data_IF_627780974115
#
_entry.id   IF_627780974115
#
_cell.length_a   1.000
_cell.length_b   1.000
_cell.length_c   1.000
_cell.angle_alpha   90.00
_cell.angle_beta   90.00
_cell.angle_gamma   90.00
#
_symmetry.space_group_name_H-M   'P 1'
#
loop_
_entity.id
_entity.type
_entity.pdbx_description
1 polymer ?
#
# COMPACT_ATOMS: atom_id res chain seq x y z
N UNK A 1 -43.11 75.56 -8.92
CA UNK A 1 -42.88 76.53 -9.12
C UNK A 1 -41.24 76.45 -8.69
N UNK A 2 -40.68 76.38 -10.40
CA UNK A 2 -39.40 76.29 -10.75
C UNK A 2 -38.16 75.47 -9.84
N UNK A 3 -38.28 73.98 -11.01
CA UNK A 3 -36.89 73.15 -10.61
C UNK A 3 -35.58 73.62 -11.58
N UNK A 4 -34.68 73.39 -10.86
CA UNK A 4 -33.62 73.66 -11.93
C UNK A 4 -32.76 72.80 -11.75
N UNK A 5 -32.25 71.91 -12.96
CA UNK A 5 -31.93 70.99 -13.46
C UNK A 5 -30.12 71.35 -13.37
N UNK A 6 -29.47 70.30 -12.54
CA UNK A 6 -28.17 70.88 -11.96
C UNK A 6 -27.71 68.75 -12.99
N UNK A 7 -26.38 69.36 -14.20
CA UNK A 7 -25.85 67.77 -14.78
C UNK A 7 -24.68 67.65 -13.92
N UNK A 8 -24.58 66.21 -13.77
CA UNK A 8 -23.53 65.77 -13.40
C UNK A 8 -23.02 64.79 -14.12
N UNK A 9 -21.53 65.04 -14.84
CA UNK A 9 -21.06 63.68 -15.99
C UNK A 9 -20.39 63.03 -14.55
N UNK A 10 -20.76 61.55 -15.32
CA UNK A 10 -19.95 60.65 -14.66
C UNK A 10 -18.83 60.19 -15.22
N UNK A 11 -17.97 60.34 -15.32
CA UNK A 11 -17.27 59.48 -16.07
C UNK A 11 -17.11 57.41 -15.95
N UNK A 12 -17.48 57.01 -16.50
CA UNK A 12 -17.30 55.77 -16.38
C UNK A 12 -16.05 55.01 -16.18
N UNK A 13 -16.02 54.34 -15.08
CA UNK A 13 -14.92 53.52 -15.01
C UNK A 13 -15.16 52.14 -15.35
N UNK A 14 -14.63 51.42 -16.39
CA UNK A 14 -14.74 49.87 -16.50
C UNK A 14 -14.05 49.33 -15.55
N UNK A 15 -14.73 48.78 -14.88
CA UNK A 15 -14.08 47.65 -13.64
C UNK A 15 -14.44 46.41 -14.43
N UNK A 16 -13.18 45.79 -15.07
CA UNK A 16 -12.88 44.84 -15.44
C UNK A 16 -13.00 43.50 -14.32
N UNK A 17 -13.88 43.51 -14.18
CA UNK A 17 -14.41 41.91 -13.18
C UNK A 17 -14.01 41.22 -13.83
N UNK A 18 -12.61 40.53 -13.39
CA UNK A 18 -11.93 39.10 -14.01
C UNK A 18 -12.78 37.92 -13.44
N UNK A 19 -13.34 37.24 -14.25
CA UNK A 19 -14.04 35.93 -13.82
C UNK A 19 -12.85 34.75 -14.18
N UNK A 20 -12.27 34.44 -12.55
CA UNK A 20 -11.65 33.82 -11.97
C UNK A 20 -13.03 32.12 -12.64
N UNK A 21 -12.46 31.76 -14.23
CA UNK A 21 -12.74 30.48 -14.12
C UNK A 21 -12.81 29.11 -13.44
N UNK A 22 -13.59 29.27 -12.56
CA UNK A 22 -13.54 27.89 -11.66
C UNK A 22 -13.30 26.57 -12.56
N UNK A 23 -12.26 26.33 -12.84
CA UNK A 23 -12.11 25.26 -13.51
C UNK A 23 -12.87 23.88 -12.85
N UNK A 24 -14.18 23.31 -13.14
CA UNK A 24 -14.91 22.48 -12.87
C UNK A 24 -13.53 21.24 -13.20
N UNK A 25 -13.74 20.68 -12.33
CA UNK A 25 -12.76 19.28 -12.29
C UNK A 25 -13.55 18.06 -13.34
N UNK A 26 -14.15 18.40 -14.47
CA UNK A 26 -14.26 16.89 -15.15
C UNK A 26 -13.58 15.88 -14.93
N UNK A 27 -14.65 14.94 -14.15
CA UNK A 27 -14.08 13.79 -14.04
C UNK A 27 -14.50 12.79 -14.62
N UNK A 28 -13.92 12.69 -15.59
CA UNK A 28 -14.13 11.18 -16.32
C UNK A 28 -14.92 10.19 -15.99
N UNK A 29 -15.75 10.12 -15.38
CA UNK A 29 -16.42 9.01 -14.92
C UNK A 29 -16.74 8.05 -16.15
N UNK A 30 -15.50 7.03 -16.20
CA UNK A 30 -15.69 6.10 -17.45
C UNK A 30 -17.26 4.90 -17.37
N UNK A 31 -17.60 4.75 -18.16
CA UNK A 31 -18.50 3.99 -17.79
C UNK A 31 -18.63 2.45 -17.12
N UNK A 32 -19.22 2.92 -15.82
CA UNK A 32 -18.94 2.02 -15.25
C UNK A 32 -17.97 2.48 -13.99
N UNK A 33 -17.67 1.91 -12.83
CA UNK A 33 -16.92 2.25 -11.44
C UNK A 33 -15.45 1.66 -11.52
N UNK A 34 -15.54 0.46 -12.55
CA UNK A 34 -15.20 -0.80 -12.93
C UNK A 34 -13.95 -0.67 -14.15
N UNK A 35 -14.16 0.32 -15.12
CA UNK A 35 -13.79 0.35 -16.94
C UNK A 35 -12.26 1.03 -16.66
N UNK A 36 -11.28 0.41 -17.21
CA UNK A 36 -10.17 0.40 -17.42
C UNK A 36 -9.88 1.85 -18.27
N UNK A 37 -9.12 2.35 -17.94
CA UNK A 37 -8.85 3.38 -19.25
C UNK A 37 -8.09 2.76 -20.65
N UNK A 38 -8.71 2.93 -21.05
CA UNK A 38 -7.47 2.63 -23.00
C UNK A 38 -6.05 3.61 -22.59
N UNK A 39 -4.96 3.31 -22.83
CA UNK A 39 -4.07 3.77 -22.81
C UNK A 39 -3.02 3.30 -24.20
N UNK A 40 -2.25 4.30 -24.71
CA UNK A 40 -1.60 4.19 -25.57
C UNK A 40 0.15 4.26 -25.59
N UNK A 41 0.50 3.62 -25.48
CA UNK A 41 2.46 3.88 -25.51
C UNK A 41 3.01 4.12 -26.95
N UNK A 42 2.74 5.16 -27.73
CA UNK A 42 3.67 5.06 -28.92
C UNK A 42 4.37 5.14 -29.00
N UNK A 43 5.27 4.14 -29.70
CA UNK A 43 6.90 3.87 -29.62
C UNK A 43 7.24 4.89 -29.21
N UNK A 44 8.37 5.03 -28.03
CA UNK A 44 9.04 6.07 -27.13
C UNK A 44 10.39 5.85 -28.47
N UNK A 45 10.42 6.94 -28.97
CA UNK A 45 11.80 6.97 -29.72
C UNK A 45 13.35 6.97 -29.31
N UNK A 46 13.45 6.41 -29.78
CA UNK A 46 15.16 6.07 -29.24
C UNK A 46 14.96 4.29 -28.63
N UNK A 47 13.98 3.53 -28.53
CA UNK A 47 13.67 2.60 -27.82
C UNK A 47 14.38 1.64 -28.30
N UNK A 48 15.10 1.31 -29.73
CA UNK A 48 15.91 0.62 -30.50
C UNK A 48 17.20 -0.03 -29.85
N UNK A 49 17.47 0.93 -28.61
CA UNK A 49 18.57 0.49 -27.90
C UNK A 49 18.61 -0.42 -26.59
N UNK A 50 19.23 -1.22 -26.33
CA UNK A 50 18.88 -2.12 -25.31
C UNK A 50 18.29 -1.42 -23.69
N UNK A 51 18.63 -0.19 -23.07
CA UNK A 51 17.71 0.34 -22.25
C UNK A 51 16.31 0.78 -22.80
N UNK A 52 16.34 1.27 -23.55
CA UNK A 52 15.23 2.08 -24.39
C UNK A 52 14.28 0.90 -23.98
N UNK A 53 14.74 0.07 -24.71
CA UNK A 53 13.90 -1.88 -25.14
C UNK A 53 13.41 -2.09 -23.41
N UNK A 54 14.61 -2.62 -22.67
CA UNK A 54 14.28 -2.52 -21.22
C UNK A 54 13.13 -1.49 -20.85
N UNK A 55 13.63 -0.16 -20.59
CA UNK A 55 12.32 1.20 -19.91
C UNK A 55 11.24 0.31 -20.43
N UNK A 56 10.76 0.28 -21.87
CA UNK A 56 9.90 0.22 -22.81
C UNK A 56 8.91 -1.13 -21.82
N UNK A 57 9.58 -2.11 -21.73
CA UNK A 57 9.38 -3.65 -21.39
C UNK A 57 8.54 -3.07 -19.83
N UNK A 58 9.10 -3.00 -19.03
CA UNK A 58 8.90 -2.60 -17.72
C UNK A 58 8.06 -1.09 -17.58
N UNK A 59 8.05 -0.44 -18.14
CA UNK A 59 7.05 0.95 -18.59
C UNK A 59 5.49 0.14 -18.52
N UNK A 60 5.09 -0.95 -19.85
CA UNK A 60 4.27 -1.51 -20.45
C UNK A 60 3.81 -2.36 -19.23
N UNK A 61 4.68 -3.13 -18.70
CA UNK A 61 4.32 -4.19 -17.80
C UNK A 61 3.68 -3.72 -16.33
N UNK A 62 4.39 -2.29 -15.66
CA UNK A 62 4.42 -1.42 -14.81
C UNK A 62 2.43 -1.22 -15.00
N UNK A 63 2.24 -0.08 -15.87
CA UNK A 63 0.97 0.25 -16.57
C UNK A 63 -0.22 -0.63 -16.67
N UNK A 64 0.01 -2.26 -17.05
CA UNK A 64 -0.64 -3.18 -17.23
C UNK A 64 -1.22 -3.97 -15.81
N UNK A 65 -0.30 -3.78 -14.48
CA UNK A 65 -0.29 -4.33 -13.86
C UNK A 65 -0.85 -3.39 -12.40
N UNK A 66 -1.09 -2.05 -13.05
CA UNK A 66 -1.80 -0.64 -12.15
C UNK A 66 -3.00 -1.19 -11.88
N UNK A 67 -3.76 -1.77 -12.93
CA UNK A 67 -5.13 -2.04 -12.72
C UNK A 67 -5.70 -0.76 -13.26
N UNK A 68 -5.25 0.29 -13.31
CA UNK A 68 -5.89 1.18 -13.89
C UNK A 68 -6.12 1.37 -15.63
N UNK A 69 -5.18 0.68 -16.27
CA UNK A 69 -5.24 1.10 -17.51
C UNK A 69 -5.49 -0.19 -18.61
N UNK A 70 -6.45 -0.43 -19.57
CA UNK A 70 -6.34 -1.25 -20.76
C UNK A 70 -4.94 -0.72 -22.04
N UNK A 71 -3.84 -1.41 -21.64
CA UNK A 71 -2.67 -1.09 -22.10
C UNK A 71 -2.82 -1.27 -23.98
N UNK A 72 -2.75 -0.35 -24.84
CA UNK A 72 -3.31 -0.97 -26.35
C UNK A 72 -2.23 -0.56 -26.72
N UNK A 73 -1.62 -0.98 -28.12
CA UNK A 73 -1.03 -1.40 -28.88
C UNK A 73 -1.40 -0.54 -30.33
N UNK A 74 -2.66 -0.01 -30.64
CA UNK A 74 -3.06 0.69 -31.80
C UNK A 74 -3.41 2.26 -31.66
N UNK A 75 -3.12 2.91 -32.23
CA UNK A 75 -3.72 4.40 -31.47
C UNK A 75 -5.44 4.05 -31.35
N UNK A 76 -5.92 5.55 -31.05
CA UNK A 76 -7.13 5.42 -30.52
C UNK A 76 -7.48 5.27 -28.72
N UNK A 77 -6.53 5.23 -28.07
CA UNK A 77 -6.84 5.53 -26.81
C UNK A 77 -7.63 6.52 -26.31
N UNK A 78 -7.70 6.53 -24.96
CA UNK A 78 -7.75 7.74 -23.60
C UNK A 78 -6.96 8.58 -23.65
N UNK A 79 -6.36 7.99 -23.42
CA UNK A 79 -4.65 8.39 -22.88
C UNK A 79 -3.81 8.35 -24.00
N UNK A 80 -2.81 8.95 -24.60
CA UNK A 80 -1.54 8.53 -25.38
C UNK A 80 -0.24 9.04 -24.31
N UNK A 81 0.19 8.01 -24.15
CA UNK A 81 2.03 8.55 -23.66
C UNK A 81 2.94 8.60 -24.53
N UNK A 82 3.41 9.78 -24.50
CA UNK A 82 4.42 10.09 -26.23
C UNK A 82 5.98 10.27 -25.22
N UNK A 83 6.79 10.35 -26.11
CA UNK A 83 8.22 11.09 -25.79
C UNK A 83 9.17 10.35 -26.43
N UNK A 84 10.00 10.45 -26.37
CA UNK A 84 11.83 9.61 -26.48
C UNK A 84 12.10 9.10 -24.90
N UNK A 85 13.48 8.04 -25.42
CA UNK A 85 14.02 7.42 -24.00
C UNK A 85 15.56 7.34 -24.84
N UNK A 86 16.67 8.14 -24.24
CA UNK A 86 18.12 8.07 -24.85
C UNK A 86 19.19 7.81 -23.82
N UNK A 87 19.98 8.12 -24.18
CA UNK A 87 21.22 7.28 -23.39
C UNK A 87 22.25 8.59 -23.63
N UNK A 88 22.18 9.79 -22.17
CA UNK A 88 23.16 11.01 -22.47
C UNK A 88 24.49 10.96 -21.31
N UNK A 89 25.47 11.01 -21.13
CA UNK A 89 26.67 11.32 -20.06
C UNK A 89 26.37 9.87 -19.14
N UNK A 90 26.19 8.62 -19.59
CA UNK A 90 25.95 7.68 -18.85
C UNK A 90 24.72 7.81 -17.91
N UNK A 91 23.36 8.15 -18.17
CA UNK A 91 22.07 8.40 -17.90
C UNK A 91 21.63 7.98 -18.63
N UNK A 92 20.08 7.12 -18.85
CA UNK A 92 19.35 7.00 -19.25
C UNK A 92 18.35 8.01 -19.02
N UNK A 93 17.35 8.89 -19.65
CA UNK A 93 16.82 10.17 -19.80
C UNK A 93 15.18 9.41 -20.30
N UNK A 94 14.79 9.81 -19.88
CA UNK A 94 12.96 9.86 -20.56
C UNK A 94 12.14 11.07 -20.38
N UNK A 95 11.76 11.33 -21.48
CA UNK A 95 10.65 12.58 -21.54
C UNK A 95 9.63 11.81 -21.96
N UNK A 96 8.54 12.66 -20.91
CA UNK A 96 7.31 11.94 -21.01
C UNK A 96 6.28 13.22 -21.24
N UNK A 97 5.24 12.45 -21.85
CA UNK A 97 4.14 13.95 -22.32
C UNK A 97 2.78 12.68 -22.26
N UNK A 98 2.05 12.93 -21.35
CA UNK A 98 0.70 12.41 -21.09
C UNK A 98 -0.55 13.24 -21.25
N UNK A 99 -1.54 13.10 -22.74
CA UNK A 99 -2.18 13.61 -22.89
C UNK A 99 -3.37 12.88 -22.99
N UNK A 100 -4.83 13.58 -22.86
CA UNK A 100 -5.97 12.97 -23.77
C UNK A 100 -6.29 13.51 -25.22
N UNK A 101 -6.10 12.84 -26.03
CA UNK A 101 -6.34 13.49 -27.22
C UNK A 101 -7.94 14.30 -27.64
N UNK A 102 -8.89 13.42 -27.35
CA UNK A 102 -9.93 13.92 -27.31
C UNK A 102 -10.49 15.18 -27.12
N UNK A 103 -10.17 15.69 -25.69
CA UNK A 103 -10.35 16.82 -24.53
C UNK A 103 -8.62 17.69 -24.85
N UNK A 104 -7.61 17.12 -25.21
CA UNK A 104 -6.34 17.77 -25.58
C UNK A 104 -5.56 18.43 -24.12
N UNK A 105 -6.67 17.52 -23.04
CA UNK A 105 -6.04 18.11 -21.73
C UNK A 105 -4.28 17.02 -21.65
N UNK A 106 -3.58 17.69 -21.05
CA UNK A 106 -2.24 17.06 -20.81
C UNK A 106 -2.11 17.08 -18.98
N UNK A 107 -1.91 15.91 -18.84
CA UNK A 107 -1.77 15.13 -17.63
C UNK A 107 -0.61 15.53 -16.78
N UNK A 108 0.41 14.83 -17.42
CA UNK A 108 2.40 15.62 -17.54
C UNK A 108 3.25 15.33 -18.45
N UNK A 109 3.92 16.35 -18.30
CA UNK A 109 5.01 16.35 -19.45
C UNK A 109 6.12 16.54 -18.20
N UNK A 110 6.96 15.76 -18.34
CA UNK A 110 8.06 15.92 -17.56
C UNK A 110 9.34 14.76 -18.19
N UNK A 111 10.34 15.10 -17.67
CA UNK A 111 12.07 14.60 -17.94
C UNK A 111 12.40 13.95 -16.94
N UNK A 112 12.42 12.45 -16.96
CA UNK A 112 13.15 11.78 -15.89
C UNK A 112 14.13 11.48 -16.25
N UNK A 113 15.53 11.06 -15.36
CA UNK A 113 16.85 10.65 -15.68
C UNK A 113 17.18 9.54 -14.70
N UNK A 114 18.23 8.42 -14.81
CA UNK A 114 18.67 8.30 -13.52
C UNK A 114 19.79 7.55 -14.17
N UNK A 115 21.35 6.67 -13.48
CA UNK A 115 22.02 5.92 -14.07
C UNK A 115 21.82 4.89 -15.25
N UNK A 116 22.34 4.31 -16.11
CA UNK A 116 22.05 3.47 -17.08
C UNK A 116 21.73 2.53 -16.45
N UNK A 117 22.50 1.67 -15.28
CA UNK A 117 22.14 0.61 -14.48
C UNK A 117 20.88 0.55 -13.90
N UNK A 118 20.44 1.81 -13.86
CA UNK A 118 18.87 1.65 -12.89
C UNK A 118 17.74 1.87 -13.92
N UNK A 119 17.72 1.88 -15.26
CA UNK A 119 16.92 1.79 -16.22
C UNK A 119 15.28 1.60 -15.88
N UNK A 120 15.75 -0.21 -15.13
CA UNK A 120 14.15 -0.38 -14.71
C UNK A 120 13.35 0.33 -13.86
N UNK A 121 14.50 0.80 -12.13
CA UNK A 121 14.09 1.94 -11.50
C UNK A 121 13.25 3.11 -12.31
N UNK A 122 13.92 3.45 -13.37
CA UNK A 122 13.31 4.89 -13.99
C UNK A 122 12.41 4.40 -14.58
N UNK A 123 12.26 3.42 -15.07
CA UNK A 123 10.24 3.19 -15.91
C UNK A 123 9.39 2.92 -14.86
N UNK A 124 9.86 2.06 -13.55
CA UNK A 124 8.86 2.29 -12.29
C UNK A 124 8.21 3.69 -11.77
N UNK A 125 9.23 4.89 -11.75
CA UNK A 125 9.24 6.18 -11.41
C UNK A 125 8.26 6.47 -12.07
N UNK A 126 8.67 6.40 -13.82
CA UNK A 126 7.54 6.90 -14.81
C UNK A 126 6.00 6.49 -14.58
N UNK A 127 6.23 5.29 -14.53
CA UNK A 127 4.84 4.15 -14.47
C UNK A 127 3.84 4.91 -13.48
N UNK A 128 4.47 5.51 -11.95
CA UNK A 128 3.67 5.78 -11.15
C UNK A 128 3.58 7.14 -11.16
N UNK A 129 3.85 8.15 -11.90
CA UNK A 129 3.99 9.32 -12.27
C UNK A 129 2.88 9.32 -12.91
N UNK A 130 2.47 8.70 -13.94
CA UNK A 130 1.70 8.52 -14.85
C UNK A 130 0.45 7.94 -14.20
N UNK A 131 0.43 6.94 -13.25
CA UNK A 131 -0.82 6.93 -12.58
C UNK A 131 -1.69 7.76 -11.41
N UNK A 132 -0.58 8.50 -10.98
CA UNK A 132 -0.73 9.63 -9.84
C UNK A 132 -1.26 10.69 -10.92
N UNK A 133 -0.58 11.48 -12.23
CA UNK A 133 -1.22 12.26 -12.85
C UNK A 133 -2.51 11.69 -13.90
N UNK A 134 -3.03 10.63 -13.89
CA UNK A 134 -3.97 10.39 -14.68
C UNK A 134 -5.14 10.12 -13.51
N UNK A 135 -4.94 9.58 -12.46
CA UNK A 135 -5.66 8.74 -11.30
C UNK A 135 -5.90 9.20 -10.31
N UNK A 136 -5.00 10.13 -10.05
CA UNK A 136 -4.60 10.61 -8.71
C UNK A 136 -4.46 10.24 -7.36
N UNK A 137 -4.03 9.00 -7.64
CA UNK A 137 -3.43 7.58 -6.75
C UNK A 137 -2.17 7.59 -6.87
N UNK A 138 -1.36 6.99 -5.63
CA UNK A 138 -0.17 6.86 -5.82
C UNK A 138 0.26 5.36 -6.74
N UNK A 139 1.27 5.16 -7.55
CA UNK A 139 1.37 4.18 -8.38
C UNK A 139 1.90 3.19 -7.41
N UNK A 140 1.93 1.72 -7.91
CA UNK A 140 2.87 0.76 -6.68
C UNK A 140 4.10 0.31 -7.65
N UNK A 141 4.23 0.74 -8.67
CA UNK A 141 5.19 -0.02 -9.58
C UNK A 141 6.90 -0.08 -8.86
N UNK A 142 7.19 1.29 -7.90
CA UNK A 142 8.48 1.67 -7.22
C UNK A 142 8.50 1.27 -6.04
N UNK A 143 7.45 0.30 -5.89
CA UNK A 143 7.06 0.38 -3.96
C UNK A 143 7.66 -1.45 -3.60
N UNK A 144 8.03 -1.70 -2.69
CA UNK A 144 8.26 -3.04 -2.43
C UNK A 144 7.35 -3.71 -1.16
N UNK A 145 7.57 -5.32 -1.31
CA UNK A 145 6.97 -6.30 -0.55
C UNK A 145 8.07 -6.58 0.25
N UNK A 146 7.99 -6.74 1.64
CA UNK A 146 8.81 -7.47 2.59
C UNK A 146 7.85 -8.78 2.62
N UNK A 147 8.44 -9.70 2.91
CA UNK A 147 7.41 -11.21 3.04
C UNK A 147 8.68 -12.09 3.82
N UNK A 148 7.89 -13.45 4.34
CA UNK A 148 8.85 -14.48 5.02
C UNK A 148 8.92 -15.69 4.17
N UNK A 149 9.96 -16.08 4.16
CA UNK A 149 10.14 -17.18 3.56
C UNK A 149 11.21 -18.36 4.54
N UNK A 150 10.48 -19.15 4.12
CA UNK A 150 11.01 -20.52 5.10
C UNK A 150 12.02 -21.72 4.14
N UNK A 151 12.59 -20.78 3.20
CA UNK A 151 13.37 -21.69 1.77
C UNK A 151 14.95 -21.98 2.72
N UNK A 152 15.34 -21.71 3.91
CA UNK A 152 16.57 -21.84 4.30
C UNK A 152 15.98 -23.31 5.86
N UNK A 153 15.09 -23.12 5.69
CA UNK A 153 14.45 -24.40 7.18
C UNK A 153 14.46 -23.51 7.87
N UNK A 154 14.33 -21.93 8.14
CA UNK A 154 14.13 -21.10 9.17
C UNK A 154 13.33 -19.97 8.59
N UNK A 155 12.46 -18.77 9.68
CA UNK A 155 11.86 -17.90 9.09
C UNK A 155 12.38 -16.60 8.87
N UNK A 156 12.83 -16.41 7.36
CA UNK A 156 13.47 -15.18 7.25
C UNK A 156 12.56 -14.21 6.46
N UNK A 157 13.06 -13.02 6.85
CA UNK A 157 12.92 -11.84 5.78
C UNK A 157 13.32 -11.63 4.83
N UNK A 158 12.63 -11.57 3.71
CA UNK A 158 13.11 -10.65 2.55
C UNK A 158 12.26 -10.00 1.98
N UNK A 159 12.78 -9.03 1.02
CA UNK A 159 12.02 -7.98 0.32
C UNK A 159 12.37 -8.34 -1.07
N UNK A 160 11.79 -7.89 -1.95
CA UNK A 160 11.50 -7.90 -3.43
C UNK A 160 10.56 -6.41 -3.80
N UNK A 161 10.84 -6.23 -5.16
CA UNK A 161 9.93 -5.20 -5.73
C UNK A 161 8.24 -5.46 -5.93
N UNK A 162 7.69 -4.52 -6.23
CA UNK A 162 5.81 -4.95 -6.76
C UNK A 162 5.57 -5.81 -7.82
N UNK A 163 6.90 -5.92 -8.24
CA UNK A 163 6.71 -7.15 -9.62
C UNK A 163 7.28 -7.95 -9.10
N UNK A 164 7.83 -8.51 -8.05
CA UNK A 164 8.49 -10.00 -7.82
C UNK A 164 9.90 -9.62 -8.29
N UNK A 165 10.73 -9.33 -8.87
CA UNK A 165 11.73 -8.84 -8.81
C UNK A 165 12.62 -8.62 -7.92
N UNK A 166 14.09 -8.27 -8.00
CA UNK A 166 15.48 -7.98 -7.23
C UNK A 166 15.07 -8.26 -5.08
N UNK A 167 14.77 -9.71 -5.10
CA UNK A 167 14.40 -10.19 -3.93
C UNK A 167 15.92 -9.93 -2.98
N UNK A 168 15.86 -9.59 -1.89
CA UNK A 168 17.22 -9.59 -1.09
C UNK A 168 16.60 -10.11 -0.05
N UNK A 169 17.51 -10.67 0.20
CA UNK A 169 16.93 -11.20 2.15
C UNK A 169 17.79 -10.46 3.17
N UNK A 170 16.98 -10.26 4.13
CA UNK A 170 17.02 -8.95 5.33
C UNK A 170 17.74 -9.56 6.03
N UNK A 171 17.34 -10.92 6.77
CA UNK A 171 17.56 -11.27 7.98
C UNK A 171 18.11 -12.52 8.09
N UNK A 172 19.08 -12.60 9.29
CA UNK A 172 20.29 -14.18 9.00
C UNK A 172 20.29 -14.61 10.38
N UNK A 173 19.59 -14.42 10.82
CA UNK A 173 19.61 -14.70 12.15
C UNK A 173 19.76 -16.10 12.80
N UNK A 174 19.14 -16.94 11.97
CA UNK A 174 19.09 -18.38 12.58
C UNK A 174 18.31 -18.77 13.49
N UNK A 175 16.93 -18.11 13.29
CA UNK A 175 15.97 -18.22 14.16
C UNK A 175 14.77 -17.42 13.46
N UNK A 176 13.38 -17.86 13.90
CA UNK A 176 12.13 -17.32 13.26
C UNK A 176 12.16 -15.61 13.21
N UNK A 177 11.62 -15.14 12.33
CA UNK A 177 11.63 -13.41 12.10
C UNK A 177 9.82 -13.80 11.49
N UNK A 178 9.22 -12.67 12.44
CA UNK A 178 7.81 -12.68 12.17
C UNK A 178 7.19 -11.56 11.78
N UNK A 179 6.15 -11.13 11.11
CA UNK A 179 5.37 -9.90 11.03
C UNK A 179 5.95 -9.08 10.85
N UNK A 180 6.75 -8.76 9.20
CA UNK A 180 7.34 -7.45 9.53
C UNK A 180 6.39 -6.44 8.81
N UNK A 181 6.85 -5.17 9.74
CA UNK A 181 5.89 -4.14 8.98
C UNK A 181 6.93 -2.74 8.85
N UNK A 182 6.76 -2.22 7.73
CA UNK A 182 6.89 -0.90 7.23
C UNK A 182 6.96 0.31 8.51
N UNK A 183 8.52 0.91 8.43
CA UNK A 183 8.03 2.55 8.52
C UNK A 183 7.43 2.76 7.94
N UNK A 184 6.79 4.28 8.09
CA UNK A 184 5.80 4.99 7.04
C UNK A 184 6.77 5.89 6.18
N UNK A 185 7.98 6.03 6.28
CA UNK A 185 8.99 6.42 5.67
C UNK A 185 9.49 5.45 4.32
N UNK A 186 8.99 3.97 4.88
CA UNK A 186 9.91 3.05 3.83
C UNK A 186 11.31 2.93 3.97
N UNK A 187 11.96 3.55 5.20
CA UNK A 187 13.07 3.40 4.94
C UNK A 187 13.71 2.62 6.86
N UNK A 188 12.74 1.71 6.60
CA UNK A 188 12.97 0.48 8.11
C UNK A 188 11.90 0.10 7.92
N UNK A 189 12.44 -1.51 8.14
CA UNK A 189 11.09 -2.66 9.13
C UNK A 189 11.26 -2.91 10.36
N UNK A 190 9.87 -3.17 10.91
CA UNK A 190 9.96 -3.34 12.15
C UNK A 190 9.22 -5.47 12.23
N UNK A 191 9.78 -6.14 13.06
CA UNK A 191 9.19 -6.92 12.91
C UNK A 191 9.89 -8.13 14.26
N UNK A 192 9.03 -9.23 14.39
CA UNK A 192 9.06 -10.03 15.83
C UNK A 192 10.15 -11.06 15.42
N UNK A 193 11.56 -11.13 16.10
CA UNK A 193 12.94 -12.67 16.13
C UNK A 193 13.04 -12.52 17.34
N UNK A 194 13.19 -14.28 17.07
CA UNK A 194 13.49 -15.37 18.46
C UNK A 194 14.76 -15.41 18.38
N UNK A 195 15.49 -14.44 17.97
CA UNK A 195 17.19 -14.51 18.34
C UNK A 195 17.78 -14.61 19.48
N UNK A 196 16.88 -14.35 20.74
CA UNK A 196 17.38 -14.16 21.73
C UNK A 196 16.84 -15.32 22.73
N UNK A 197 15.40 -16.07 21.91
CA UNK A 197 15.07 -17.77 22.25
C UNK A 197 13.81 -16.76 22.73
N UNK A 198 13.21 -15.75 23.05
CA UNK A 198 12.10 -14.75 23.20
C UNK A 198 11.56 -14.38 22.18
N UNK A 199 10.67 -14.03 21.68
CA UNK A 199 9.98 -13.15 20.81
C UNK A 199 10.13 -11.76 21.13
N UNK A 200 11.22 -11.21 20.55
CA UNK A 200 11.26 -9.23 20.64
C UNK A 200 11.08 -9.14 19.55
N UNK A 201 10.42 -7.63 19.91
CA UNK A 201 10.56 -6.54 18.57
C UNK A 201 11.48 -6.04 18.11
N UNK A 202 11.97 -6.13 16.55
CA UNK A 202 13.54 -5.73 16.28
C UNK A 202 13.00 -4.53 15.12
N UNK A 203 13.86 -3.35 14.86
CA UNK A 203 13.72 -2.42 13.74
C UNK A 203 15.16 -2.92 12.66
N UNK A 204 15.23 -2.87 11.95
CA UNK A 204 16.39 -2.71 10.82
C UNK A 204 16.01 -1.68 10.23
N UNK A 205 17.19 -0.77 10.47
CA UNK A 205 17.56 0.41 8.73
C UNK A 205 17.99 0.21 7.89
N UNK A 206 17.01 0.26 6.56
CA UNK A 206 17.24 -0.35 5.51
C UNK A 206 18.44 0.26 4.36
N UNK A 207 19.12 1.29 4.90
CA UNK A 207 20.27 1.68 4.81
C UNK A 207 21.66 1.61 5.22
N UNK A 208 21.52 1.24 6.05
CA UNK A 208 22.83 1.20 7.46
C UNK A 208 23.12 -0.18 7.17
N UNK A 209 21.74 -1.22 7.40
CA UNK A 209 21.52 -2.59 8.03
C UNK A 209 21.60 -2.64 9.45
N UNK A 210 21.23 -1.45 9.78
CA UNK A 210 21.58 -1.57 11.66
C UNK A 210 20.46 -2.31 12.15
N UNK A 211 20.15 -2.96 13.05
CA UNK A 211 19.43 -3.27 13.34
C UNK A 211 19.62 -2.92 15.49
N UNK A 212 18.44 -2.88 15.30
CA UNK A 212 17.90 -2.44 17.12
C UNK A 212 16.93 -2.80 18.00
N UNK A 213 17.18 -3.29 19.07
CA UNK A 213 15.83 -4.16 19.87
C UNK A 213 15.15 -3.24 20.50
N UNK A 214 13.67 -3.22 20.15
CA UNK A 214 12.81 -1.81 20.55
C UNK A 214 11.58 -2.55 21.64
N UNK A 215 11.53 -3.83 21.55
CA UNK A 215 10.69 -3.97 22.52
C UNK A 215 10.76 -5.41 22.77
N UNK A 216 11.36 -5.98 24.65
CA UNK A 216 11.67 -6.69 24.90
C UNK A 216 11.81 -7.20 26.82
N UNK A 217 10.08 -6.54 26.84
CA UNK A 217 9.23 -6.92 27.67
C UNK A 217 9.46 -8.35 28.04
N UNK A 218 9.01 -9.06 29.68
CA UNK A 218 8.53 -10.19 29.66
C UNK A 218 7.17 -10.73 29.20
N UNK A 219 7.35 -11.93 28.70
CA UNK A 219 6.67 -12.67 28.19
C UNK A 219 6.52 -12.35 26.33
N UNK A 220 5.65 -12.35 25.68
CA UNK A 220 5.28 -12.20 24.19
C UNK A 220 5.36 -10.54 23.96
N UNK A 221 6.34 -10.24 23.02
CA UNK A 221 6.55 -8.88 22.51
C UNK A 221 6.34 -9.06 20.92
N UNK A 222 5.39 -8.91 20.22
CA UNK A 222 4.79 -8.95 18.72
C UNK A 222 4.02 -8.52 18.37
N UNK A 223 4.11 -8.71 17.27
CA UNK A 223 2.70 -7.99 16.03
C UNK A 223 2.73 -5.90 16.03
N UNK A 224 4.03 -6.02 15.80
CA UNK A 224 4.24 -4.19 16.30
C UNK A 224 3.66 -3.47 14.94
N UNK A 225 3.02 -2.49 14.86
CA UNK A 225 2.87 -1.71 13.73
C UNK A 225 3.06 0.05 13.53
N UNK A 226 2.97 0.55 13.02
CA UNK A 226 3.90 2.10 13.39
C UNK A 226 2.75 2.89 13.09
N UNK A 227 2.65 4.07 14.04
CA UNK A 227 1.61 5.23 13.20
C UNK A 227 2.13 6.02 12.35
N UNK A 228 1.37 6.11 11.53
CA UNK A 228 1.27 6.65 9.72
C UNK A 228 2.33 8.03 9.99
N UNK A 229 2.29 8.82 11.38
CA UNK A 229 3.20 9.79 11.70
C UNK A 229 5.06 9.63 12.31
N UNK A 230 4.60 7.99 11.90
CA UNK A 230 6.03 7.34 13.24
C UNK A 230 6.62 7.75 14.22
N UNK A 231 5.62 8.42 14.87
CA UNK A 231 5.92 8.63 16.66
C UNK A 231 5.75 7.58 17.44
N UNK A 232 4.55 6.26 16.98
CA UNK A 232 4.22 5.74 17.82
C UNK A 232 4.07 4.26 17.26
N UNK A 233 4.23 3.36 18.08
CA UNK A 233 4.41 1.69 17.67
C UNK A 233 3.45 1.24 18.57
N UNK A 234 1.39 0.55 18.11
CA UNK A 234 1.07 -0.44 18.74
C UNK A 234 1.79 -1.99 18.48
N UNK A 235 1.72 -2.45 19.90
CA UNK A 235 1.81 -3.79 19.97
C UNK A 235 1.43 -4.65 20.77
N UNK A 236 1.05 -5.83 20.43
CA UNK A 236 0.84 -7.05 21.43
C UNK A 236 2.17 -7.49 22.60
N UNK A 237 1.40 -6.87 24.23
CA UNK A 237 2.60 -7.39 24.93
C UNK A 237 2.07 -8.44 26.12
N UNK A 238 2.20 -9.68 26.11
CA UNK A 238 2.01 -10.18 27.87
C UNK A 238 2.52 -10.17 29.36
N UNK A 239 3.07 -8.80 29.49
CA UNK A 239 4.21 -8.68 30.32
C UNK A 239 3.07 -8.84 31.74
N UNK A 240 1.96 -8.26 31.67
CA UNK A 240 0.43 -8.35 32.87
C UNK A 240 -0.30 -9.47 32.89
N UNK A 241 0.28 -10.66 32.51
CA UNK A 241 -0.46 -11.93 32.38
C UNK A 241 -0.90 -12.25 30.91
N UNK A 242 -2.07 -12.09 30.14
CA UNK A 242 -2.38 -11.89 28.79
C UNK A 242 -2.07 -11.49 28.11
N UNK A 243 -1.95 -11.62 26.65
CA UNK A 243 -1.49 -10.88 25.51
C UNK A 243 -2.54 -9.29 25.20
N UNK A 244 -2.01 -8.12 25.33
CA UNK A 244 -3.05 -7.30 25.34
C UNK A 244 -2.26 -5.90 24.40
N UNK A 245 -3.09 -5.14 23.92
CA UNK A 245 -3.17 -4.01 22.93
C UNK A 245 -1.87 -2.92 23.84
N UNK A 246 -0.92 -2.92 23.40
CA UNK A 246 -0.33 -1.42 24.48
C UNK A 246 0.50 -0.70 23.01
N UNK A 247 0.48 1.00 23.32
CA UNK A 247 1.23 1.51 22.48
C UNK A 247 2.30 2.25 23.07
N UNK A 248 3.27 2.20 22.53
CA UNK A 248 4.62 2.88 22.68
C UNK A 248 5.13 3.74 22.09
N UNK A 249 5.91 4.74 22.64
CA UNK A 249 5.96 6.21 22.27
C UNK A 249 7.27 5.85 21.56
N UNK A 250 8.06 6.05 20.57
CA UNK A 250 9.32 5.48 19.94
C UNK A 250 10.15 6.76 20.16
N UNK A 251 10.00 7.83 20.86
CA UNK A 251 10.84 8.85 20.92
C UNK A 251 11.19 8.92 23.06
N UNK A 252 10.11 8.72 23.37
CA UNK A 252 10.52 8.69 25.36
C UNK A 252 10.67 7.22 25.69
N UNK A 253 10.12 6.28 25.13
CA UNK A 253 10.12 5.02 25.20
C UNK A 253 8.82 4.32 25.96
N UNK A 254 7.93 5.89 26.15
CA UNK A 254 6.53 5.32 27.05
C UNK A 254 5.38 4.34 26.80
N UNK A 255 5.22 3.68 27.65
CA UNK A 255 4.24 2.33 27.60
C UNK A 255 2.61 2.93 28.00
N UNK A 256 2.04 2.44 26.82
CA UNK A 256 0.07 3.02 27.38
C UNK A 256 -0.62 1.37 26.76
N UNK A 257 -0.86 1.02 28.20
CA UNK A 257 -1.96 -0.05 28.23
C UNK A 257 -3.36 0.43 27.31
N UNK A 258 -3.24 -0.01 25.84
CA UNK A 258 -4.82 0.26 25.77
C UNK A 258 -5.97 -0.57 26.19
N UNK A 259 -5.66 -1.99 26.29
CA UNK A 259 -6.39 -3.30 26.74
C UNK A 259 -6.44 -3.56 27.90
N UNK A 260 -7.03 -4.33 28.68
CA UNK A 260 -7.12 -5.26 30.08
C UNK A 260 -8.83 -5.96 29.67
N UNK A 261 -8.20 -7.39 29.50
CA UNK A 261 -9.25 -8.12 29.80
C UNK A 261 -8.50 -9.34 30.84
N UNK A 262 -9.75 -10.11 30.70
CA UNK A 262 -9.39 -10.83 32.27
C UNK A 262 -8.67 -12.28 31.58
N UNK A 263 -9.26 -12.67 30.42
CA UNK A 263 -8.59 -14.19 29.89
C UNK A 263 -8.27 -13.91 28.24
N UNK A 264 -8.92 -13.24 27.53
CA UNK A 264 -8.67 -12.61 25.98
C UNK A 264 -7.21 -12.54 25.72
N UNK A 265 -7.09 -12.77 24.38
CA UNK A 265 -5.77 -11.98 23.96
C UNK A 265 -6.57 -11.09 22.75
N UNK A 266 -5.69 -10.13 22.87
CA UNK A 266 -5.48 -9.46 21.75
C UNK A 266 -4.08 -9.48 20.83
N UNK A 267 -4.19 -9.00 19.96
CA UNK A 267 -3.43 -9.35 18.83
C UNK A 267 -3.16 -8.60 17.38
N UNK A 268 -2.37 -8.49 16.40
CA UNK A 268 -2.41 -7.90 15.21
C UNK A 268 -3.07 -6.65 15.20
N UNK A 269 -2.30 -5.54 15.98
CA UNK A 269 -2.49 -4.28 15.49
C UNK A 269 -2.35 -3.79 13.95
N UNK A 270 -3.28 -2.99 13.58
CA UNK A 270 -3.44 -1.87 12.32
C UNK A 270 -3.66 -0.61 12.72
N UNK A 271 -3.15 0.61 12.13
CA UNK A 271 -3.40 1.87 12.69
C UNK A 271 -4.01 2.04 11.22
N UNK A 272 -4.96 3.14 11.79
CA UNK A 272 -5.41 3.67 10.54
C UNK A 272 -5.30 4.43 10.26
N UNK A 273 -5.45 5.26 9.00
CA UNK A 273 -4.89 5.69 7.94
C UNK A 273 -4.18 7.89 8.60
N UNK A 274 -5.26 8.16 9.88
CA UNK A 274 -5.27 8.76 10.20
C UNK A 274 -4.42 9.01 11.72
N UNK A 275 -3.95 7.99 11.84
CA UNK A 275 -3.43 7.60 13.68
C UNK A 275 -4.18 7.62 14.70
N UNK A 276 -5.33 7.78 14.54
CA UNK A 276 -6.73 8.32 15.23
C UNK A 276 -7.24 6.60 16.29
N UNK A 277 -6.72 5.65 15.33
CA UNK A 277 -7.87 4.37 15.75
C UNK A 277 -6.30 3.35 15.46
N UNK A 278 -6.39 2.12 15.59
CA UNK A 278 -6.25 0.77 15.84
C UNK A 278 -7.14 0.05 15.74
N UNK A 279 -6.91 -1.09 14.57
CA UNK A 279 -7.70 -1.98 14.22
C UNK A 279 -6.88 -2.72 14.96
N UNK A 280 -7.48 -4.31 15.65
CA UNK A 280 -7.00 -5.38 16.24
C UNK A 280 -7.69 -6.99 16.17
N UNK A 281 -7.26 -7.34 17.13
CA UNK A 281 -7.75 -8.92 16.88
C UNK A 281 -8.13 -9.18 18.21
N UNK A 282 -9.09 -9.52 18.75
CA UNK A 282 -9.26 -10.22 20.03
C UNK A 282 -10.73 -11.48 20.31
N UNK A 283 -10.28 -11.71 21.10
CA UNK A 283 -11.09 -13.28 21.15
C UNK A 283 -12.11 -13.19 22.35
N UNK A 284 -12.54 -11.78 22.74
CA UNK A 284 -13.17 -11.68 24.03
C UNK A 284 -14.50 -11.93 24.02
N UNK A 285 -14.81 -12.41 22.70
CA UNK A 285 -16.56 -12.80 22.63
C UNK A 285 -16.65 -14.67 22.07
N UNK A 286 -15.60 -15.41 22.71
CA UNK A 286 -15.13 -17.02 22.42
C UNK A 286 -14.55 -17.15 21.10
N UNK A 287 -14.15 -15.89 19.96
CA UNK A 287 -13.26 -16.48 18.87
C UNK A 287 -13.12 -15.47 18.17
N UNK A 288 -12.55 -15.11 17.72
CA UNK A 288 -11.28 -13.95 17.01
C UNK A 288 -11.63 -13.17 16.22
N UNK A 289 -12.27 -12.02 17.05
CA UNK A 289 -13.10 -11.16 15.89
C UNK A 289 -12.14 -9.78 15.88
N UNK A 290 -12.39 -8.98 15.05
CA UNK A 290 -11.62 -7.32 14.34
C UNK A 290 -12.39 -6.82 15.13
N UNK A 291 -11.87 -5.69 16.09
CA UNK A 291 -12.38 -4.97 17.33
C UNK A 291 -11.11 -3.54 16.51
N UNK A 292 -11.87 -2.42 16.95
CA UNK A 292 -11.60 -1.12 16.52
C UNK A 292 -11.39 -0.11 18.33
N UNK A 293 -10.25 0.65 18.06
CA UNK A 293 -9.87 0.97 19.96
C UNK A 293 -9.70 2.76 19.37
N UNK A 294 -9.83 3.81 19.85
CA UNK A 294 -9.21 4.65 20.06
C UNK A 294 -7.73 5.00 20.25
N UNK A 295 -6.58 5.30 19.83
CA UNK A 295 -5.41 5.47 19.75
C UNK A 295 -5.12 5.88 21.31
N UNK A 296 -6.04 7.02 22.01
CA UNK A 296 -6.19 7.38 22.77
C UNK A 296 -6.44 6.60 24.33
N UNK A 297 -7.29 5.19 23.89
CA UNK A 297 -7.45 4.14 24.70
C UNK A 297 -9.20 4.23 24.69
N UNK A 298 -9.69 3.77 25.52
CA UNK A 298 -11.46 3.81 25.89
C UNK A 298 -12.03 2.36 25.48
N UNK A 299 -13.45 2.08 25.33
CA UNK A 299 -13.88 0.78 25.11
C UNK A 299 -13.67 0.33 23.72
N UNK A 300 -13.33 -0.83 23.46
CA UNK A 300 -13.07 -1.32 22.21
C UNK A 300 -14.72 -1.47 21.38
N UNK A 301 -14.55 -1.18 20.20
CA UNK A 301 -15.52 -1.54 19.02
C UNK A 301 -15.61 -3.07 18.38
N UNK A 302 -16.39 -4.17 18.38
CA UNK A 302 -16.39 -4.87 17.32
C UNK A 302 -16.89 -4.86 16.07
N UNK A 303 -16.13 -4.67 15.02
CA UNK A 303 -16.34 -4.39 13.85
C UNK A 303 -16.64 -5.79 12.70
N UNK A 304 -16.26 -7.15 13.02
CA UNK A 304 -16.81 -8.24 12.41
C UNK A 304 -17.39 -8.72 12.65
N UNK A 305 -18.58 -9.57 12.24
CA UNK A 305 -19.63 -10.24 12.53
C UNK A 305 -20.03 -11.55 11.46
N UNK A 306 -19.40 -11.27 10.43
CA UNK A 306 -19.06 -12.66 9.31
C UNK A 306 -18.11 -13.27 9.66
N UNK A 307 -18.40 -15.11 9.48
CA UNK A 307 -17.13 -15.66 9.19
C UNK A 307 -16.71 -15.99 10.67
N UNK A 308 -16.14 -17.29 11.23
CA UNK A 308 -16.22 -17.89 12.42
C UNK A 308 -14.71 -17.61 12.91
N UNK A 309 -14.02 -17.07 12.47
CA UNK A 309 -12.73 -16.67 12.69
C UNK A 309 -12.06 -15.18 11.72
N UNK A 310 -12.16 -14.17 12.24
CA UNK A 310 -11.48 -12.71 11.79
C UNK A 310 -10.28 -12.42 12.29
N UNK A 311 -8.92 -12.32 11.61
CA UNK A 311 -7.66 -12.51 11.68
C UNK A 311 -6.89 -11.50 11.33
N UNK A 312 -5.64 -10.56 11.65
CA UNK A 312 -4.82 -9.96 10.30
C UNK A 312 -5.52 -9.07 9.72
N UNK A 313 -6.02 -7.61 10.57
CA UNK A 313 -6.23 -6.66 9.65
C UNK A 313 -5.24 -6.13 9.44
N UNK A 314 -5.45 -4.95 8.38
CA UNK A 314 -4.64 -4.39 7.42
C UNK A 314 -5.69 -3.22 6.95
N UNK A 315 -5.61 -1.95 7.99
CA UNK A 315 -5.72 -0.76 7.57
C UNK A 315 -5.28 0.08 6.36
N UNK A 316 -5.96 -0.09 5.43
CA UNK A 316 -5.51 0.46 4.09
C UNK A 316 -5.93 1.87 3.59
N UNK A 317 -5.06 2.91 2.85
CA UNK A 317 -4.68 4.27 3.01
C UNK A 317 -6.46 4.55 2.55
N UNK A 318 -7.50 3.90 1.79
CA UNK A 318 -8.89 4.41 2.18
C UNK A 318 -9.24 4.77 3.03
N UNK A 319 -8.89 4.15 4.43
CA UNK A 319 -10.03 3.98 5.53
C UNK A 319 -10.64 2.16 5.59
N UNK A 320 -10.68 1.60 4.66
CA UNK A 320 -11.14 0.29 4.97
C UNK A 320 -10.03 -0.77 5.22
N UNK A 321 -10.52 -1.79 5.65
CA UNK A 321 -9.87 -2.89 6.69
C UNK A 321 -9.96 -4.33 5.61
N UNK A 322 -8.57 -4.88 5.05
CA UNK A 322 -8.66 -6.25 4.54
C UNK A 322 -8.34 -6.98 5.49
N UNK A 323 -8.78 -8.02 5.66
CA UNK A 323 -8.55 -8.93 6.66
C UNK A 323 -8.58 -10.60 6.54
N UNK A 324 -8.61 -11.50 6.91
CA UNK A 324 -8.95 -12.99 7.04
C UNK A 324 -9.69 -13.75 7.84
N UNK A 325 -10.79 -13.76 7.12
CA UNK A 325 -12.24 -14.50 7.43
C UNK A 325 -12.18 -15.80 6.90
N UNK A 326 -12.02 -16.53 8.69
CA UNK A 326 -12.75 -18.03 8.00
C UNK A 326 -13.72 -18.30 7.55
N UNK A 327 -14.40 -18.58 6.39
CA UNK A 327 -15.88 -19.00 5.80
C UNK A 327 -15.81 -20.13 4.75
N UNK A 328 -16.61 -20.71 5.14
CA UNK A 328 -16.65 -22.68 4.38
C UNK A 328 -15.49 -22.83 4.72
N UNK A 329 -15.24 -23.26 5.86
CA UNK A 329 -13.67 -24.00 6.17
C UNK A 329 -12.24 -23.64 5.82
N UNK A 330 -12.26 -22.21 5.03
CA UNK A 330 -10.89 -21.89 4.45
C UNK A 330 -10.88 -20.39 5.30
N UNK A 331 -9.66 -19.89 5.33
CA UNK A 331 -9.45 -18.29 5.11
C UNK A 331 -9.74 -17.79 3.87
N UNK A 332 -10.62 -16.33 4.22
CA UNK A 332 -10.84 -16.05 2.30
C UNK A 332 -10.00 -14.35 2.62
N UNK A 333 -9.47 -13.59 2.14
CA UNK A 333 -9.39 -11.88 2.23
C UNK A 333 -10.88 -11.51 2.05
N UNK A 334 -11.13 -10.69 2.55
CA UNK A 334 -12.06 -10.05 2.77
C UNK A 334 -11.89 -8.60 3.07
N UNK A 335 -12.61 -7.74 2.97
CA UNK A 335 -12.76 -5.83 3.35
C UNK A 335 -14.09 -5.55 3.49
N UNK A 336 -13.81 -4.75 4.89
CA UNK A 336 -14.97 -4.08 5.45
C UNK A 336 -14.46 -2.68 5.05
N UNK A 337 -15.56 -1.70 5.00
CA UNK A 337 -15.32 -0.41 4.97
C UNK A 337 -16.06 0.07 6.52
N UNK A 338 -15.61 0.81 6.89
CA UNK A 338 -15.59 1.18 8.58
C UNK A 338 -16.32 2.38 8.94
N UNK A 339 -16.89 3.34 7.94
CA UNK A 339 -17.78 3.98 7.75
C UNK A 339 -19.05 3.39 7.35
N UNK A 340 -19.46 2.93 6.01
CA UNK A 340 -20.43 2.38 5.60
C UNK A 340 -20.81 0.83 6.55
N UNK A 341 -19.72 0.06 7.12
CA UNK A 341 -19.82 -1.43 8.03
C UNK A 341 -20.35 -2.29 6.57
N UNK A 342 -19.65 -2.60 5.86
CA UNK A 342 -20.55 -3.39 4.63
C UNK A 342 -18.97 -4.47 4.50
N UNK A 343 -19.51 -5.31 4.12
CA UNK A 343 -18.20 -6.30 4.28
C UNK A 343 -17.99 -7.21 2.83
N UNK A 344 -17.30 -7.37 2.30
CA UNK A 344 -16.76 -7.34 1.01
C UNK A 344 -15.77 -8.91 0.77
N UNK A 345 -16.38 -9.83 0.47
CA UNK A 345 -15.54 -11.13 0.45
C UNK A 345 -14.68 -10.85 -1.00
N UNK A 346 -13.21 -11.21 -1.15
CA UNK A 346 -12.44 -10.65 -2.33
C UNK A 346 -12.24 -11.91 -3.14
N UNK A 347 -11.79 -13.09 -2.00
CA UNK A 347 -11.32 -14.45 -2.21
C UNK A 347 -12.31 -15.18 -2.27
N UNK A 348 -12.35 -16.27 -2.99
CA UNK A 348 -13.85 -17.57 -2.89
C UNK A 348 -12.96 -19.10 -3.59
N UNK A 349 -11.84 -19.04 -3.73
CA UNK A 349 -11.00 -20.40 -3.91
C UNK A 349 -11.49 -21.29 -2.74
N UNK A 350 -11.60 -22.99 -2.53
CA UNK A 350 -11.28 -23.45 -2.07
C UNK A 350 -9.85 -23.90 -1.43
N UNK A 351 -8.79 -22.92 -0.98
CA UNK A 351 -7.59 -22.94 -0.69
C UNK A 351 -7.37 -21.24 -0.04
N UNK A 352 -6.89 -21.67 1.27
CA UNK A 352 -6.67 -20.42 2.10
C UNK A 352 -6.03 -19.39 1.77
N UNK A 353 -6.08 -17.89 1.54
CA UNK A 353 -5.95 -16.65 1.87
C UNK A 353 -5.79 -16.27 2.97
N UNK A 354 -4.55 -15.69 3.43
CA UNK A 354 -4.44 -15.10 4.44
C UNK A 354 -3.54 -13.99 4.72
N UNK A 355 -3.28 -13.14 5.87
CA UNK A 355 -2.31 -12.48 5.93
C UNK A 355 -2.83 -11.06 4.97
N UNK A 356 -3.59 -10.28 4.85
CA UNK A 356 -3.53 -9.28 3.48
C UNK A 356 -2.67 -8.38 4.01
N UNK A 357 -1.70 -7.30 3.03
CA UNK A 357 -1.41 -6.27 3.40
C UNK A 357 -1.85 -5.15 2.25
N UNK A 358 -2.30 -4.11 2.40
CA UNK A 358 -2.56 -3.07 1.39
C UNK A 358 -1.38 -2.49 0.68
N UNK A 359 -1.57 -2.62 -0.79
CA UNK A 359 -0.67 -1.44 -1.76
C UNK A 359 -1.36 -0.10 -1.46
N UNK A 360 -0.41 1.17 -1.49
CA UNK A 360 -0.37 2.54 -1.43
C UNK A 360 -1.57 2.83 -2.36
N UNK A 361 -1.70 1.94 -2.90
CA UNK A 361 -2.76 2.59 -4.24
C UNK A 361 -4.36 2.38 -3.85
N UNK A 362 -4.25 1.83 -2.45
CA UNK A 362 -6.25 1.50 -1.84
C UNK A 362 -6.37 0.58 -2.77
N UNK A 363 -6.35 -0.54 -3.92
CA UNK A 363 -6.81 -0.98 -4.98
C UNK A 363 -5.80 -2.46 -4.64
N UNK A 364 -4.69 -2.63 -4.64
CA UNK A 364 -4.29 -4.25 -4.66
C UNK A 364 -3.76 -4.59 -3.03
N UNK A 365 -4.15 -5.73 -3.03
CA UNK A 365 -3.54 -6.46 -2.03
C UNK A 365 -2.69 -7.51 -1.93
N UNK A 366 -1.64 -7.47 -1.32
CA UNK A 366 -1.20 -8.80 -1.11
C UNK A 366 -1.46 -9.65 -0.46
N UNK A 367 -1.53 -10.99 -0.52
CA UNK A 367 -1.65 -12.31 0.66
C UNK A 367 -0.98 -13.10 0.36
N UNK A 368 -0.70 -14.08 1.56
CA UNK A 368 -0.14 -15.62 1.40
C UNK A 368 -1.87 -16.32 0.84
N UNK A 369 -1.47 -17.42 -0.16
CA UNK A 369 -2.21 -18.25 -0.80
C UNK A 369 -1.45 -19.55 -0.36
N UNK A 370 -2.57 -20.58 0.37
CA UNK A 370 -2.09 -21.68 0.53
C UNK A 370 -2.77 -22.79 -0.22
N UNK A 371 -1.91 -23.94 -1.08
CA UNK A 371 -2.43 -25.15 -1.42
C UNK A 371 -2.19 -26.02 -1.02
N UNK A 372 -2.39 -27.09 -0.25
CA UNK A 372 -2.02 -28.09 0.21
C UNK A 372 -1.12 -27.79 1.42
N UNK A 373 0.39 -28.29 0.89
CA UNK A 373 1.80 -27.20 1.77
C UNK A 373 2.42 -26.38 1.46
N UNK A 374 2.26 -25.82 0.10
CA UNK A 374 2.78 -24.92 -0.51
C UNK A 374 2.21 -23.47 -0.76
N UNK A 375 3.01 -22.45 0.08
CA UNK A 375 2.33 -20.94 -0.09
C UNK A 375 3.27 -20.18 -0.62
N UNK A 376 2.42 -19.49 -1.22
CA UNK A 376 3.24 -17.99 -2.19
C UNK A 376 2.41 -17.05 -1.96
N UNK A 377 2.99 -15.84 -2.42
CA UNK A 377 2.47 -14.39 -1.88
C UNK A 377 1.52 -13.91 -3.60
N UNK A 378 0.55 -13.72 -3.17
CA UNK A 378 -0.19 -13.13 -4.40
C UNK A 378 -0.66 -11.32 -3.93
N UNK A 379 -1.08 -10.99 -5.21
CA UNK A 379 -1.51 -9.54 -5.46
C UNK A 379 -2.82 -9.99 -6.09
N UNK A 380 -3.40 -9.16 -5.27
CA UNK A 380 -5.46 -9.36 -5.68
C UNK A 380 -5.38 -7.94 -5.95
N UNK A 381 -6.17 -7.87 -7.28
CA UNK A 381 -7.31 -6.65 -7.39
C UNK A 381 -8.61 -6.62 -6.44
N UNK A 382 -9.00 -5.47 -5.81
CA UNK A 382 -10.13 -5.32 -5.41
C UNK A 382 -11.47 -4.92 -6.12
N UNK A 383 -10.91 -4.52 -7.58
CA UNK A 383 -11.71 -4.40 -8.13
C UNK A 383 -12.00 -5.66 -9.75
N UNK A 384 -11.23 -6.79 -9.22
CA UNK A 384 -11.81 -7.53 -9.97
C UNK A 384 -11.16 -8.08 -10.97
N UNK A 385 -9.51 -7.62 -11.04
CA UNK A 385 -8.62 -8.57 -12.14
C UNK A 385 -8.29 -9.76 -11.30
N UNK A 386 -7.92 -11.05 -12.67
CA UNK A 386 -7.29 -11.70 -11.61
C UNK A 386 -6.05 -11.92 -10.81
N UNK A 387 -6.37 -12.51 -9.84
CA UNK A 387 -5.11 -12.31 -8.84
C UNK A 387 -3.68 -12.62 -9.94
N UNK A 388 -2.68 -12.30 -9.53
CA UNK A 388 -1.16 -12.22 -10.19
C UNK A 388 -0.19 -12.85 -8.47
N UNK A 389 0.45 -14.18 -9.30
CA UNK A 389 1.10 -14.98 -8.10
C UNK A 389 2.78 -13.59 -8.23
N UNK A 390 2.99 -13.34 -7.00
CA UNK A 390 4.10 -12.60 -6.66
C UNK A 390 5.73 -13.36 -6.96
N UNK A 391 5.28 -14.22 -5.90
CA UNK A 391 6.37 -15.32 -5.59
C UNK A 391 7.03 -16.66 -6.60
N UNK A 392 7.85 -16.74 -7.49
CA UNK A 392 7.97 -17.52 -8.54
C UNK A 392 9.15 -18.26 -8.49
N UNK A 393 9.53 -18.49 -6.88
CA UNK A 393 10.72 -18.79 -6.13
C UNK A 393 10.26 -19.85 -5.86
N UNK A 394 11.40 -21.60 -5.53
CA UNK A 394 10.88 -22.30 -4.22
C UNK A 394 11.20 -21.81 -3.23
N UNK A 395 10.26 -22.67 -2.48
CA UNK A 395 10.07 -22.31 -1.09
C UNK A 395 8.62 -21.70 -0.21
N UNK A 396 8.06 -21.94 0.46
CA UNK A 396 7.12 -21.19 1.03
C UNK A 396 7.17 -19.60 1.48
N UNK A 397 6.52 -19.05 1.04
CA UNK A 397 6.29 -17.61 1.09
C UNK A 397 4.65 -16.89 1.99
N UNK A 398 4.88 -15.85 2.88
CA UNK A 398 3.81 -15.85 3.75
C UNK A 398 3.91 -14.44 4.24
N UNK A 399 2.76 -14.16 4.82
CA UNK A 399 3.38 -12.90 5.98
C UNK A 399 3.39 -11.47 4.82
N UNK A 400 3.20 -11.09 3.20
CA UNK A 400 3.93 -10.06 2.89
C UNK A 400 3.41 -8.80 3.83
N UNK A 401 4.05 -7.69 3.42
CA UNK A 401 3.76 -6.35 4.05
C UNK A 401 4.17 -5.35 3.10
N UNK A 402 3.50 -5.05 2.52
CA UNK A 402 3.46 -3.70 1.45
C UNK A 402 4.43 -2.28 2.11
N UNK A 403 4.86 -1.77 1.26
CA UNK A 403 5.68 -0.49 1.56
C UNK A 403 4.49 0.53 1.24
N UNK A 404 4.73 1.49 2.04
CA UNK A 404 3.95 2.53 1.90
C UNK A 404 4.42 3.86 0.78
#
# INVERSE_FOLDING_TARGET
MKVKKILYLLVGAVLFVGQSAVCEDIRIVGEGANSKLSLTLEQLSGCRKKEGLRFYSVLKSDLTRSGWFKVLTKPKAAIEVKGRVFVSGGSVVAECNVVAPATGRCYLSKSFSAPACSTRKLAHTVSDAIVLAVKGVPGIASSKIAMITSKSGKKDIVICGADGQDVVKLTHDGAPCLSPTWSPKGNALYYTSFFRGFPDVYRIDLNSGRRTRIASYPGINAGADISPNGKLMALTLSKDGNPELYVRNLRSGKLTRLTKTISAAEASPSWSPDGRQIAFVSDTTGSPQIYIIKASGGKPRRLTFRGKENVSPDWGPDGRIAYSSRRSGRYQICVVDVEKRTDKQITSEYVDHEQPSWAPDGRHIACARTEGYISGVYVLDTMGDAQVRLTQFKGDWYAPAWSP
#
